data_IF_665484262153
#
_entry.id   IF_665484262153
#
_cell.length_a   1.000
_cell.length_b   1.000
_cell.length_c   1.000
_cell.angle_alpha   90.00
_cell.angle_beta   90.00
_cell.angle_gamma   90.00
#
_symmetry.space_group_name_H-M   'P 1'
#
loop_
_entity.id
_entity.type
_entity.pdbx_description
1 polymer ?
#
# COMPACT_ATOMS: atom_id res chain seq x y z
N UNK A 1 30.99 -29.56 68.77
CA UNK A 1 31.54 -29.27 69.90
C UNK A 1 31.50 -27.83 70.66
N UNK A 2 30.36 -27.45 70.83
CA UNK A 2 30.15 -26.73 71.96
C UNK A 2 30.12 -24.80 71.65
N UNK A 3 28.89 -24.27 71.67
CA UNK A 3 28.07 -23.75 72.33
C UNK A 3 28.79 -22.27 72.63
N UNK A 4 28.00 -21.34 72.69
CA UNK A 4 28.16 -20.30 73.47
C UNK A 4 26.74 -18.80 73.03
N UNK A 5 25.90 -18.76 73.87
CA UNK A 5 24.92 -18.03 73.76
C UNK A 5 25.34 -17.00 74.45
N UNK A 6 25.47 -15.63 73.92
CA UNK A 6 24.63 -14.29 74.81
C UNK A 6 23.67 -13.67 74.57
N UNK A 7 23.59 -13.34 75.32
CA UNK A 7 21.66 -12.59 75.24
C UNK A 7 21.68 -11.04 75.93
N UNK A 8 21.56 -10.25 75.20
CA UNK A 8 21.63 -9.11 76.13
C UNK A 8 20.30 -8.14 75.68
N UNK A 9 19.52 -8.04 76.57
CA UNK A 9 18.55 -7.05 77.05
C UNK A 9 18.47 -5.23 76.63
N UNK A 10 18.14 -4.44 75.99
CA UNK A 10 17.93 -3.17 76.12
C UNK A 10 16.60 -2.60 75.71
N UNK A 11 15.40 -2.22 76.08
CA UNK A 11 14.66 -1.37 76.66
C UNK A 11 14.64 -0.75 75.44
N UNK A 12 12.91 -0.49 75.28
CA UNK A 12 12.08 0.00 74.32
C UNK A 12 12.29 1.90 74.49
N UNK A 13 11.43 2.04 72.87
CA UNK A 13 11.31 3.62 72.83
C UNK A 13 9.71 3.58 72.18
N UNK A 14 8.59 3.62 72.37
CA UNK A 14 7.65 3.82 71.73
C UNK A 14 7.24 5.28 71.18
N UNK A 15 7.87 4.86 69.59
CA UNK A 15 7.88 6.10 68.71
C UNK A 15 6.46 6.26 67.80
N UNK A 16 5.16 6.53 68.13
CA UNK A 16 4.15 6.90 67.30
C UNK A 16 4.64 7.26 65.50
N UNK A 17 4.69 6.88 64.87
CA UNK A 17 4.44 6.70 63.46
C UNK A 17 3.45 6.65 63.03
N UNK A 18 2.65 8.15 62.66
CA UNK A 18 1.56 8.35 61.65
C UNK A 18 2.10 7.76 60.41
N UNK A 19 0.78 6.89 59.97
CA UNK A 19 0.60 6.27 58.65
C UNK A 19 0.48 7.30 57.42
N UNK A 20 0.90 8.48 56.91
CA UNK A 20 0.48 8.99 55.78
C UNK A 20 -0.15 8.11 54.57
N UNK A 21 -1.17 8.00 54.20
CA UNK A 21 -2.11 7.10 53.20
C UNK A 21 -1.30 7.71 52.06
N UNK A 22 -0.45 7.19 51.20
CA UNK A 22 -0.14 7.88 49.74
C UNK A 22 -1.04 7.42 48.94
N UNK A 23 -2.33 8.37 48.44
CA UNK A 23 -2.57 8.07 47.44
C UNK A 23 -1.81 7.93 46.44
N UNK A 24 -1.79 6.72 45.80
CA UNK A 24 -1.15 6.10 44.63
C UNK A 24 -2.38 7.35 43.62
N UNK A 25 -1.98 8.35 42.77
CA UNK A 25 -2.61 8.57 41.47
C UNK A 25 -3.03 8.05 40.68
N UNK A 26 -3.89 7.53 40.49
CA UNK A 26 -4.64 7.29 39.03
C UNK A 26 -3.81 7.33 37.64
N UNK A 27 -3.09 7.09 36.88
CA UNK A 27 -2.49 7.62 35.57
C UNK A 27 -4.27 7.79 35.02
N UNK A 28 -4.22 9.75 34.89
CA UNK A 28 -5.55 10.00 34.39
C UNK A 28 -5.18 9.32 32.79
N UNK A 29 -6.44 8.16 32.29
CA UNK A 29 -7.15 7.59 31.18
C UNK A 29 -6.37 9.38 30.35
N UNK A 30 -5.58 9.94 29.84
CA UNK A 30 -5.51 10.24 28.36
C UNK A 30 -6.01 9.67 26.95
N UNK A 31 -7.81 9.11 26.87
CA UNK A 31 -8.24 8.71 25.83
C UNK A 31 -7.98 9.98 24.66
N UNK A 32 -6.72 10.20 23.86
CA UNK A 32 -6.34 10.61 22.82
C UNK A 32 -7.80 10.85 21.85
N UNK A 33 -8.71 11.64 22.28
CA UNK A 33 -9.91 12.43 21.57
C UNK A 33 -9.15 12.48 20.27
N UNK A 34 -9.06 11.70 19.16
CA UNK A 34 -8.34 12.53 18.22
C UNK A 34 -9.75 13.83 17.43
N UNK A 35 -9.04 15.06 18.11
CA UNK A 35 -9.96 16.43 17.42
C UNK A 35 -10.29 16.12 16.15
N UNK A 36 -11.48 16.21 15.81
CA UNK A 36 -11.50 16.39 13.95
C UNK A 36 -11.29 17.83 14.31
N UNK A 37 -10.19 18.10 13.33
CA UNK A 37 -9.83 19.36 13.03
C UNK A 37 -11.03 19.88 12.24
N UNK A 38 -11.50 21.12 12.29
CA UNK A 38 -12.21 21.73 11.37
C UNK A 38 -11.43 22.04 10.00
N UNK A 39 -11.14 21.88 9.56
CA UNK A 39 -10.26 22.39 8.49
C UNK A 39 -11.43 23.24 7.42
N UNK A 40 -11.07 24.65 7.25
CA UNK A 40 -11.90 25.43 6.36
C UNK A 40 -11.86 25.38 4.52
N UNK A 41 -12.79 25.42 3.77
CA UNK A 41 -12.82 24.97 2.41
C UNK A 41 -11.31 25.02 1.71
N UNK A 42 -11.23 26.37 1.61
CA UNK A 42 -10.13 26.57 1.62
C UNK A 42 -8.75 25.92 2.05
N UNK A 43 -8.48 25.75 3.19
CA UNK A 43 -7.52 24.64 3.79
C UNK A 43 -7.32 23.58 2.59
N UNK A 44 -8.87 22.97 3.05
CA UNK A 44 -9.08 21.57 1.97
C UNK A 44 -8.47 21.40 0.96
N UNK A 45 -8.90 22.75 0.08
CA UNK A 45 -8.37 22.89 -0.98
C UNK A 45 -6.80 22.73 -1.53
N UNK A 46 -6.28 23.46 -0.28
CA UNK A 46 -4.66 23.67 0.09
C UNK A 46 -4.34 22.53 -0.20
N UNK A 47 -4.51 21.25 1.08
CA UNK A 47 -4.06 20.61 1.39
C UNK A 47 -4.11 19.29 -0.37
N UNK A 48 -5.03 19.42 -0.32
CA UNK A 48 -5.59 18.26 -1.68
C UNK A 48 -4.72 18.81 -2.67
N UNK A 49 -4.31 20.53 -3.25
CA UNK A 49 -3.40 20.87 -3.94
C UNK A 49 -2.00 20.22 -3.66
N UNK A 50 -1.64 20.33 -2.66
CA UNK A 50 -0.31 19.91 -2.18
C UNK A 50 -0.01 18.36 -2.58
N UNK A 51 -1.14 17.81 -2.67
CA UNK A 51 -0.76 16.25 -2.70
C UNK A 51 -0.58 16.18 -3.88
N UNK A 52 -1.23 16.90 -4.78
CA UNK A 52 -1.21 16.50 -6.21
C UNK A 52 0.09 16.99 -6.19
N UNK A 53 0.80 18.32 -5.96
CA UNK A 53 2.28 18.99 -6.36
C UNK A 53 3.04 18.46 -5.86
N UNK A 54 2.93 17.44 -4.74
CA UNK A 54 4.48 16.68 -3.86
C UNK A 54 4.26 14.97 -4.57
N UNK A 55 3.03 14.86 -5.19
CA UNK A 55 2.73 13.47 -6.51
C UNK A 55 3.68 13.70 -7.18
N UNK A 56 3.88 14.71 -8.00
CA UNK A 56 4.92 15.57 -9.12
C UNK A 56 6.48 15.32 -8.82
N UNK A 57 7.21 15.74 -7.50
CA UNK A 57 7.58 15.94 -7.31
C UNK A 57 8.79 14.46 -7.18
N UNK A 58 9.93 14.84 -7.71
CA UNK A 58 11.07 13.60 -7.90
C UNK A 58 11.75 13.36 -6.71
N UNK A 59 11.73 12.56 -5.87
CA UNK A 59 12.81 12.16 -4.77
C UNK A 59 14.03 12.66 -5.18
N UNK A 60 15.06 13.32 -4.45
CA UNK A 60 16.61 13.75 -4.95
C UNK A 60 17.08 12.72 -5.29
N UNK A 61 17.24 11.49 -4.63
CA UNK A 61 17.86 10.27 -5.07
C UNK A 61 16.93 8.98 -4.99
N UNK A 62 17.79 7.69 -5.05
CA UNK A 62 16.89 6.62 -4.19
C UNK A 62 17.15 6.36 -2.75
N UNK A 63 15.80 5.39 -2.69
CA UNK A 63 16.10 5.73 -0.74
C UNK A 63 14.51 5.91 -0.18
N UNK A 64 14.02 5.94 1.02
CA UNK A 64 12.76 6.42 1.30
C UNK A 64 12.79 8.15 2.26
N UNK A 65 11.88 8.46 1.97
CA UNK A 65 11.63 9.90 2.33
C UNK A 65 10.35 10.27 2.51
N UNK A 66 9.93 11.49 3.51
CA UNK A 66 9.03 11.82 4.04
C UNK A 66 8.13 13.38 3.59
N UNK A 67 7.45 14.01 3.43
CA UNK A 67 7.15 15.24 3.14
C UNK A 67 6.03 15.47 3.84
N UNK A 68 5.68 16.68 5.00
CA UNK A 68 4.80 17.41 5.56
C UNK A 68 4.17 18.75 5.13
N UNK A 69 3.09 18.95 4.90
CA UNK A 69 2.37 19.77 4.14
C UNK A 69 2.76 21.07 5.20
N UNK A 70 2.65 22.55 4.57
CA UNK A 70 2.49 22.75 3.82
C UNK A 70 4.35 22.69 2.84
N UNK A 71 5.02 21.98 3.52
CA UNK A 71 6.47 22.01 2.50
C UNK A 71 6.49 20.94 0.89
N UNK A 72 7.19 20.83 0.46
CA UNK A 72 7.00 20.75 -1.07
C UNK A 72 8.49 19.74 -1.11
N UNK A 73 9.62 19.69 -0.06
CA UNK A 73 10.73 18.90 0.05
C UNK A 73 10.63 18.03 0.80
N UNK A 74 11.46 16.73 -0.03
CA UNK A 74 11.75 15.90 0.87
C UNK A 74 12.57 15.23 1.68
N UNK A 75 12.17 15.13 2.74
CA UNK A 75 13.45 14.39 4.01
C UNK A 75 13.68 13.24 3.92
N UNK A 76 14.74 12.82 3.97
CA UNK A 76 15.27 11.39 3.57
C UNK A 76 14.89 11.08 5.17
N UNK A 77 14.19 9.63 5.52
CA UNK A 77 14.15 8.71 6.23
C UNK A 77 14.93 7.66 6.14
N UNK A 78 15.08 6.65 7.27
CA UNK A 78 15.60 5.37 7.38
C UNK A 78 14.62 4.62 6.35
N UNK A 79 14.98 3.85 5.51
CA UNK A 79 14.43 2.89 4.51
C UNK A 79 14.26 1.50 5.83
N UNK A 80 13.62 0.84 5.61
CA UNK A 80 13.14 -0.55 5.77
C UNK A 80 13.15 -1.81 5.00
N UNK A 81 13.55 -2.76 5.25
CA UNK A 81 13.37 -3.96 4.25
C UNK A 81 11.90 -4.13 4.20
N UNK A 82 10.91 -4.27 3.06
CA UNK A 82 9.82 -4.43 3.02
C UNK A 82 9.92 -6.15 3.23
N UNK A 83 8.72 -6.80 4.18
CA UNK A 83 8.46 -7.97 4.03
C UNK A 83 8.14 -8.86 3.04
N UNK A 84 8.96 -9.90 2.34
CA UNK A 84 8.86 -10.68 1.79
C UNK A 84 7.32 -11.08 1.59
N UNK A 85 6.32 -10.55 0.61
CA UNK A 85 4.96 -11.40 0.59
C UNK A 85 4.82 -11.63 -0.90
N UNK A 86 4.78 -13.21 -0.86
CA UNK A 86 4.44 -13.33 -2.18
C UNK A 86 2.84 -13.05 -2.33
N UNK A 87 2.63 -12.34 -3.02
CA UNK A 87 1.14 -12.41 -3.44
C UNK A 87 1.31 -13.76 -4.74
N UNK A 88 -0.03 -14.39 -4.05
CA UNK A 88 -0.27 -15.24 -5.11
C UNK A 88 -0.71 -14.59 -6.93
N UNK A 89 -0.07 -14.96 -7.85
CA UNK A 89 -0.46 -14.65 -9.19
C UNK A 89 -1.80 -14.75 -9.66
N UNK A 90 -2.32 -13.78 -9.79
CA UNK A 90 -3.61 -13.96 -10.70
C UNK A 90 -3.92 -15.01 -11.44
N UNK A 91 -4.69 -16.00 -11.06
CA UNK A 91 -5.24 -16.96 -11.85
C UNK A 91 -5.81 -16.74 -12.42
N UNK A 92 -5.96 -16.85 -13.65
CA UNK A 92 -7.22 -17.02 -14.81
C UNK A 92 -8.61 -17.60 -13.94
N UNK A 93 -9.44 -16.83 -13.54
CA UNK A 93 -10.39 -17.78 -13.65
C UNK A 93 -11.64 -16.69 -12.93
N UNK A 94 -12.85 -16.73 -13.73
CA UNK A 94 -13.71 -17.68 -14.23
C UNK A 94 -15.02 -17.21 -14.55
N UNK A 95 -15.54 -17.69 -16.01
CA UNK A 95 -16.59 -16.93 -16.38
C UNK A 95 -18.11 -17.10 -15.31
N UNK A 96 -18.57 -16.37 -15.32
CA UNK A 96 -20.06 -15.76 -14.67
C UNK A 96 -20.26 -15.85 -12.73
N UNK A 97 -19.44 -15.79 -12.17
CA UNK A 97 -19.92 -14.57 -11.02
C UNK A 97 -19.83 -13.13 -10.97
N UNK A 98 -20.26 -12.98 -10.07
CA UNK A 98 -20.52 -11.66 -9.72
C UNK A 98 -18.96 -10.95 -9.94
N UNK A 99 -18.76 -9.97 -10.52
CA UNK A 99 -17.48 -9.52 -10.68
C UNK A 99 -17.07 -8.18 -9.85
N UNK A 100 -15.97 -9.15 -8.50
CA UNK A 100 -15.49 -8.43 -7.52
C UNK A 100 -14.21 -7.57 -8.09
N UNK A 101 -14.22 -6.46 -7.53
CA UNK A 101 -12.20 -5.73 -8.07
C UNK A 101 -11.27 -7.39 -7.45
N UNK A 102 -10.35 -7.17 -8.45
CA UNK A 102 -9.12 -8.13 -8.34
C UNK A 102 -9.05 -9.70 -8.79
N UNK A 103 -7.71 -10.52 -8.56
CA UNK A 103 -7.67 -11.83 -9.19
C UNK A 103 -8.39 -11.98 -10.71
N UNK A 104 -7.67 -10.96 -11.14
CA UNK A 104 -8.02 -10.56 -12.34
C UNK A 104 -9.62 -10.30 -13.35
N UNK A 105 -10.25 -10.01 -12.14
CA UNK A 105 -11.89 -9.06 -12.31
C UNK A 105 -11.46 -7.95 -11.93
N UNK A 106 -10.97 -6.95 -12.46
CA UNK A 106 -10.74 -5.31 -12.56
C UNK A 106 -10.71 -4.52 -13.59
N UNK A 107 -10.92 -3.51 -13.61
CA UNK A 107 -11.13 -2.76 -14.37
C UNK A 107 -9.31 -2.05 -15.09
N UNK A 108 -8.56 -1.94 -16.14
CA UNK A 108 -7.38 -1.53 -16.55
C UNK A 108 -7.40 -0.34 -17.39
N UNK A 109 -6.79 0.57 -17.21
CA UNK A 109 -6.83 1.50 -18.09
C UNK A 109 -5.70 1.29 -18.87
N UNK A 110 -5.72 1.15 -20.58
CA UNK A 110 -5.05 1.08 -20.99
C UNK A 110 -4.69 1.86 -22.08
N UNK A 111 -3.44 2.59 -22.02
CA UNK A 111 -3.17 3.50 -22.41
C UNK A 111 -2.24 3.19 -24.16
N UNK A 112 -2.31 4.01 -25.11
CA UNK A 112 -2.05 4.01 -26.15
C UNK A 112 -0.55 4.40 -26.74
N UNK A 113 0.32 4.71 -25.41
CA UNK A 113 1.56 5.46 -25.54
C UNK A 113 1.54 4.80 -24.00
N UNK A 114 3.36 4.59 -23.71
CA UNK A 114 3.99 4.46 -22.66
C UNK A 114 3.42 5.63 -21.36
N UNK A 115 3.31 4.99 -20.43
CA UNK A 115 2.74 5.68 -19.11
C UNK A 115 4.17 5.64 -18.63
N UNK A 116 4.24 7.37 -17.99
CA UNK A 116 5.30 7.32 -17.29
C UNK A 116 5.27 7.70 -15.66
N UNK A 117 3.93 7.79 -15.69
CA UNK A 117 3.32 8.34 -13.95
C UNK A 117 1.58 7.29 -14.02
N UNK A 118 1.42 7.18 -12.85
CA UNK A 118 0.04 6.68 -12.60
C UNK A 118 -0.39 7.19 -11.17
N UNK A 119 -1.66 7.78 -11.02
CA UNK A 119 -2.14 7.84 -9.91
C UNK A 119 -3.46 7.19 -9.75
N UNK A 120 -3.48 6.60 -8.69
CA UNK A 120 -4.57 6.17 -8.19
C UNK A 120 -5.14 7.34 -6.79
N UNK A 121 -6.27 7.00 -7.01
CA UNK A 121 -7.38 7.71 -5.97
C UNK A 121 -9.10 7.21 -5.78
N UNK A 122 -9.34 7.82 -4.20
CA UNK A 122 -10.93 7.77 -4.38
C UNK A 122 -11.56 9.14 -4.49
N UNK A 123 -12.30 9.31 -5.75
CA UNK A 123 -13.00 10.69 -5.56
C UNK A 123 -13.95 10.68 -4.69
N UNK A 124 -14.95 9.46 -4.08
CA UNK A 124 -15.86 9.16 -3.38
C UNK A 124 -15.80 8.28 -2.25
N UNK A 125 -16.30 8.11 -1.31
CA UNK A 125 -16.28 6.70 -0.44
C UNK A 125 -17.30 7.22 0.58
N UNK A 126 -18.47 6.17 0.30
CA UNK A 126 -19.40 6.03 1.28
C UNK A 126 -20.13 5.09 1.98
N UNK A 127 -20.86 4.90 2.70
CA UNK A 127 -21.13 3.87 4.07
C UNK A 127 -19.69 2.94 3.92
N UNK A 128 -18.83 3.56 3.84
CA UNK A 128 -17.69 2.71 4.68
C UNK A 128 -17.47 3.13 5.93
N UNK A 129 -18.18 2.16 6.88
CA UNK A 129 -17.53 1.78 8.28
C UNK A 129 -16.49 0.82 9.33
N UNK A 130 -16.80 0.23 7.90
CA UNK A 130 -15.01 -1.17 8.13
C UNK A 130 -15.00 -2.06 7.42
N UNK A 131 -13.51 -2.28 7.28
CA UNK A 131 -13.17 -3.52 6.35
C UNK A 131 -12.23 -3.85 7.58
N UNK A 132 -12.17 -5.26 6.98
CA UNK A 132 -11.17 -6.77 7.44
C UNK A 132 -10.65 -7.45 6.54
N UNK A 133 -9.56 -7.35 6.31
CA UNK A 133 -8.45 -8.39 5.74
C UNK A 133 -8.96 -10.10 5.76
N UNK A 134 -9.85 -10.65 4.73
CA UNK A 134 -9.98 -12.00 5.51
C UNK A 134 -9.12 -12.91 4.21
N UNK A 135 -8.85 -14.28 4.55
CA UNK A 135 -8.44 -15.43 3.97
C UNK A 135 -9.20 -15.95 2.60
N UNK A 136 -9.02 -16.06 1.40
CA UNK A 136 -10.27 -16.63 0.36
C UNK A 136 -9.49 -18.26 0.07
N UNK A 137 -10.10 -19.28 0.33
CA UNK A 137 -9.46 -20.37 0.52
C UNK A 137 -8.94 -20.53 -0.87
N UNK A 138 -10.04 -19.92 -2.16
CA UNK A 138 -9.70 -20.05 -3.54
C UNK A 138 -8.35 -19.56 -4.34
N UNK A 139 -8.13 -18.70 -3.74
CA UNK A 139 -6.50 -18.02 -3.49
C UNK A 139 -5.45 -18.79 -2.60
N UNK A 140 -5.42 -19.43 -1.93
CA UNK A 140 -4.28 -19.77 -1.15
C UNK A 140 -4.88 -19.59 0.37
N UNK A 141 -6.00 -18.63 0.73
CA UNK A 141 -6.30 -18.46 2.41
C UNK A 141 -5.69 -17.74 3.26
N UNK A 142 -4.23 -17.28 3.13
CA UNK A 142 -3.35 -16.32 3.21
C UNK A 142 -3.42 -14.88 3.28
N UNK A 143 -2.49 -14.49 3.69
CA UNK A 143 -2.07 -13.00 3.39
C UNK A 143 -2.48 -12.27 5.10
N UNK A 144 -2.31 -10.70 5.55
CA UNK A 144 -2.18 -10.45 6.74
C UNK A 144 -4.02 -10.32 6.62
N UNK A 145 -4.38 -10.09 8.26
CA UNK A 145 -6.02 -10.69 8.25
C UNK A 145 -6.13 -10.01 9.11
N UNK A 146 -7.25 -9.63 9.06
CA UNK A 146 -7.96 -8.39 10.38
C UNK A 146 -8.16 -7.48 9.74
N UNK A 147 -8.44 -6.29 11.30
CA UNK A 147 -9.44 -4.80 10.77
C UNK A 147 -8.34 -4.11 10.30
N UNK A 148 -8.70 -3.46 8.68
CA UNK A 148 -8.12 -2.46 8.43
C UNK A 148 -6.91 -2.88 7.66
N UNK A 149 -7.05 -4.38 7.58
CA UNK A 149 -5.72 -5.59 7.11
C UNK A 149 -5.96 -5.45 5.19
N UNK A 150 -6.02 -4.14 4.80
CA UNK A 150 -6.07 -3.89 3.47
C UNK A 150 -4.54 -3.64 2.36
N UNK A 151 -4.49 -3.36 0.91
CA UNK A 151 -3.70 -2.79 0.79
C UNK A 151 -4.36 -1.85 -0.46
N UNK A 152 -3.78 -0.58 -0.92
CA UNK A 152 -3.21 -0.14 -2.20
C UNK A 152 -2.33 -0.39 -3.16
N UNK A 153 -2.30 -1.11 -4.52
CA UNK A 153 -1.84 -1.29 -5.03
C UNK A 153 -1.98 -0.66 -6.71
N UNK A 154 -0.71 -0.28 -7.34
CA UNK A 154 -0.92 0.30 -8.81
C UNK A 154 -0.29 -0.80 -9.54
N UNK A 155 -0.55 -1.52 -10.52
CA UNK A 155 -0.38 -2.68 -11.13
C UNK A 155 0.28 -2.37 -12.25
N UNK A 156 1.50 -2.64 -13.30
CA UNK A 156 1.56 -2.39 -14.74
C UNK A 156 0.59 -4.42 -14.74
N UNK A 157 0.83 -4.32 -16.54
CA UNK A 157 0.53 -5.61 -16.90
C UNK A 157 1.96 -6.33 -16.92
N UNK A 158 1.79 -7.50 -17.00
CA UNK A 158 2.29 -8.77 -16.98
C UNK A 158 2.90 -9.92 -18.59
N UNK A 159 2.72 -8.85 -19.74
CA UNK A 159 2.31 -9.59 -20.70
C UNK A 159 4.00 -8.77 -21.89
N UNK A 160 4.63 -8.08 -20.68
CA UNK A 160 5.85 -7.63 -21.54
C UNK A 160 6.90 -8.14 -21.17
N UNK A 161 8.12 -8.44 -22.06
CA UNK A 161 9.54 -8.62 -21.88
C UNK A 161 10.10 -7.60 -21.88
N UNK A 162 11.06 -7.72 -20.77
CA UNK A 162 12.41 -6.71 -20.95
C UNK A 162 13.58 -7.47 -20.75
N UNK A 163 15.10 -6.81 -20.94
CA UNK A 163 16.16 -7.09 -20.85
C UNK A 163 16.07 -7.69 -19.19
N UNK A 164 15.38 -7.31 -18.16
CA UNK A 164 15.50 -7.63 -16.74
C UNK A 164 14.80 -9.62 -16.91
N UNK A 165 14.65 -9.90 -18.17
CA UNK A 165 14.45 -11.66 -18.23
C UNK A 165 15.39 -12.29 -18.29
N UNK A 166 16.78 -11.33 -19.13
CA UNK A 166 17.85 -12.14 -19.28
C UNK A 166 18.01 -13.44 -20.12
N UNK A 167 16.84 -13.13 -21.43
CA UNK A 167 16.87 -14.01 -22.56
C UNK A 167 15.86 -15.17 -21.66
N UNK A 168 15.76 -15.33 -20.86
CA UNK A 168 14.66 -16.57 -20.26
C UNK A 168 13.07 -16.63 -21.39
N UNK A 169 12.95 -17.47 -21.94
CA UNK A 169 11.69 -17.86 -23.05
C UNK A 169 10.38 -17.70 -21.82
N UNK A 170 9.73 -17.07 -22.50
CA UNK A 170 8.26 -16.86 -21.94
C UNK A 170 8.12 -15.66 -20.40
N UNK A 171 9.51 -15.16 -20.10
CA UNK A 171 9.37 -14.39 -19.38
C UNK A 171 9.18 -12.97 -19.15
N UNK A 172 8.17 -12.86 -18.59
CA UNK A 172 7.57 -11.15 -18.32
C UNK A 172 7.72 -10.34 -16.84
N UNK A 173 7.85 -9.24 -17.43
CA UNK A 173 7.82 -8.06 -16.02
C UNK A 173 6.73 -7.82 -15.82
N UNK A 174 6.42 -7.96 -14.21
CA UNK A 174 5.34 -7.11 -13.55
C UNK A 174 6.11 -6.14 -12.34
N UNK A 175 5.33 -5.00 -12.29
CA UNK A 175 5.30 -4.23 -11.07
C UNK A 175 4.32 -3.59 -10.35
N UNK A 176 4.56 -3.85 -9.00
CA UNK A 176 3.49 -3.12 -8.32
C UNK A 176 4.20 -2.23 -7.12
N UNK A 177 3.81 -0.89 -7.54
CA UNK A 177 3.53 0.51 -5.92
C UNK A 177 2.45 0.26 -5.73
N UNK A 178 2.94 -0.21 -4.40
CA UNK A 178 2.17 -0.70 -2.92
C UNK A 178 2.04 0.09 -1.43
N UNK A 179 0.86 0.34 -1.15
CA UNK A 179 1.17 0.97 0.34
C UNK A 179 0.43 -0.34 0.83
N UNK A 180 1.17 -0.82 2.02
CA UNK A 180 0.07 -2.06 2.71
C UNK A 180 0.68 -1.86 4.47
N UNK A 181 -0.22 -1.75 5.19
CA UNK A 181 -0.22 -2.35 6.42
C UNK A 181 1.06 -3.16 7.09
N UNK A 182 2.19 -3.12 7.83
CA UNK A 182 2.95 -4.17 8.64
C UNK A 182 2.16 -4.64 9.62
N UNK A 183 2.34 -6.04 9.35
CA UNK A 183 1.35 -6.83 10.83
C UNK A 183 2.92 -6.91 11.52
N UNK A 184 4.01 -6.60 11.35
CA UNK A 184 5.12 -6.83 12.15
C UNK A 184 5.46 -5.78 13.32
N UNK A 185 4.77 -4.90 13.23
CA UNK A 185 4.12 -3.54 14.27
C UNK A 185 3.19 -2.80 13.85
N UNK A 186 2.31 -3.31 15.22
CA UNK A 186 1.06 -2.57 15.12
C UNK A 186 0.93 -0.66 14.35
N UNK A 187 0.65 -0.09 14.28
CA UNK A 187 0.40 1.18 13.64
C UNK A 187 1.58 1.62 12.89
N UNK A 188 2.13 0.66 11.57
CA UNK A 188 2.62 1.13 10.87
C UNK A 188 2.64 0.48 9.58
N UNK A 189 2.43 1.14 8.50
CA UNK A 189 2.22 0.47 7.36
C UNK A 189 4.00 0.90 5.99
N UNK A 190 3.83 -0.05 5.21
CA UNK A 190 5.07 0.08 4.68
C UNK A 190 4.68 0.36 3.07
N UNK A 191 4.99 1.62 2.54
CA UNK A 191 5.20 2.44 1.07
C UNK A 191 6.14 1.53 -0.04
N UNK A 192 6.31 0.58 -0.60
CA UNK A 192 7.45 -0.02 -1.63
C UNK A 192 6.71 -0.13 -3.03
N UNK A 193 7.84 -0.76 -3.58
CA UNK A 193 7.64 -1.19 -5.13
C UNK A 193 7.84 -2.78 -4.96
N UNK A 194 7.42 -3.87 -5.54
CA UNK A 194 7.38 -5.18 -5.74
C UNK A 194 7.71 -5.76 -7.48
N UNK A 195 8.66 -6.07 -7.33
CA UNK A 195 8.84 -6.31 -9.00
C UNK A 195 9.45 -8.12 -8.89
N UNK A 196 8.42 -8.20 -10.29
CA UNK A 196 8.25 -9.62 -10.58
C UNK A 196 8.64 -9.92 -12.20
N UNK A 197 9.61 -11.13 -11.93
CA UNK A 197 9.85 -11.99 -12.85
C UNK A 197 9.22 -12.88 -13.31
N UNK A 198 8.01 -12.91 -14.15
CA UNK A 198 6.63 -14.35 -14.69
C UNK A 198 7.08 -14.76 -15.52
N UNK A 199 7.15 -16.14 -14.80
CA UNK A 199 7.57 -17.41 -16.04
C UNK A 199 9.12 -16.91 -16.36
N UNK A 200 9.91 -16.97 -15.04
CA UNK A 200 11.62 -16.81 -15.35
C UNK A 200 11.94 -17.96 -15.35
N UNK A 201 11.18 -19.10 -14.84
CA UNK A 201 11.37 -20.76 -14.94
C UNK A 201 13.04 -20.66 -14.46
N UNK A 202 13.57 -21.82 -14.53
CA UNK A 202 15.10 -22.67 -14.44
C UNK A 202 15.26 -22.75 -12.51
N UNK A 203 16.25 -23.08 -12.31
CA UNK A 203 16.14 -23.79 -10.82
C UNK A 203 16.85 -22.67 -9.62
N UNK A 204 16.64 -21.49 -10.33
CA UNK A 204 17.41 -20.37 -9.95
C UNK A 204 16.69 -18.98 -10.23
N UNK A 205 16.54 -18.07 -9.30
CA UNK A 205 16.16 -17.00 -9.24
C UNK A 205 17.35 -15.97 -9.63
N UNK A 206 17.54 -14.64 -10.40
CA UNK A 206 18.78 -13.58 -10.38
C UNK A 206 18.98 -13.75 -9.17
N UNK A 207 20.69 -12.54 -8.63
CA UNK A 207 20.50 -12.21 -7.73
C UNK A 207 19.89 -10.69 -7.35
N UNK A 208 19.03 -10.88 -5.81
CA UNK A 208 18.86 -10.14 -5.48
C UNK A 208 17.05 -10.68 -5.60
N UNK A 209 16.85 -11.58 -6.42
CA UNK A 209 15.53 -12.14 -6.51
C UNK A 209 15.04 -13.27 -5.49
N UNK A 210 14.03 -13.38 -5.01
CA UNK A 210 13.58 -14.67 -4.03
C UNK A 210 12.63 -15.36 -5.35
N UNK A 211 12.41 -16.55 -5.09
CA UNK A 211 11.51 -17.59 -5.87
C UNK A 211 9.94 -17.62 -4.75
N UNK A 212 9.22 -17.65 -5.86
CA UNK A 212 7.94 -17.97 -5.35
C UNK A 212 7.46 -19.37 -5.10
N UNK A 213 8.48 -20.10 -6.07
CA UNK A 213 7.79 -21.62 -6.11
C UNK A 213 7.57 -22.41 -6.58
N UNK A 214 6.32 -21.21 -7.73
CA UNK A 214 5.90 -21.98 -9.36
C UNK A 214 6.75 -21.79 -10.19
N UNK A 215 8.01 -21.07 -10.44
CA UNK A 215 8.50 -20.43 -11.78
C UNK A 215 8.74 -18.98 -11.89
N UNK A 216 8.11 -18.22 -10.88
CA UNK A 216 8.23 -16.67 -10.65
C UNK A 216 9.48 -16.64 -9.90
N UNK A 217 10.27 -15.42 -9.96
CA UNK A 217 10.98 -14.63 -9.20
C UNK A 217 10.61 -13.82 -8.82
N UNK A 218 10.24 -12.51 -7.63
CA UNK A 218 10.10 -11.62 -7.00
C UNK A 218 10.99 -10.38 -6.34
N UNK A 219 10.83 -9.72 -6.07
CA UNK A 219 11.90 -8.60 -5.07
C UNK A 219 11.50 -7.30 -4.43
N UNK A 220 11.38 -7.07 -3.77
CA UNK A 220 10.61 -5.82 -2.82
C UNK A 220 11.86 -4.86 -3.26
N UNK A 221 11.13 -3.45 -3.35
CA UNK A 221 12.58 -2.69 -2.75
C UNK A 221 12.54 -2.46 -1.56
N UNK A 222 13.48 -1.04 -1.02
CA UNK A 222 13.36 -0.83 -0.06
C UNK A 222 12.09 -0.22 0.65
N UNK A 223 11.48 -0.23 2.23
CA UNK A 223 10.09 0.64 2.36
C UNK A 223 10.29 1.95 2.82
N UNK A 224 9.63 2.86 2.38
CA UNK A 224 9.57 3.75 3.58
C UNK A 224 7.90 3.94 4.71
N UNK A 225 8.47 3.93 5.81
CA UNK A 225 7.63 3.41 6.92
C UNK A 225 6.28 4.66 6.63
N UNK A 226 5.08 4.25 6.86
CA UNK A 226 3.93 5.26 6.94
C UNK A 226 3.04 4.95 8.04
N UNK A 227 2.15 5.27 8.15
CA UNK A 227 0.85 4.91 9.03
C UNK A 227 -0.16 4.17 8.87
N UNK A 228 -0.34 3.23 9.88
CA UNK A 228 -1.70 2.35 8.79
C UNK A 228 -3.02 3.11 9.20
N UNK A 229 -3.66 3.13 8.18
CA UNK A 229 -4.97 4.19 8.05
C UNK A 229 -6.12 3.59 7.69
N UNK A 230 -7.13 3.81 9.09
CA UNK A 230 -8.50 2.63 8.68
C UNK A 230 -8.95 2.94 6.85
N UNK A 231 -9.32 1.94 6.69
CA UNK A 231 -10.64 2.53 5.45
C UNK A 231 -11.82 2.84 5.61
N UNK A 232 -12.10 3.74 6.39
CA UNK A 232 -13.02 4.79 6.61
C UNK A 232 -12.54 5.96 5.88
N UNK A 233 -10.94 6.56 5.87
CA UNK A 233 -10.19 7.31 5.18
C UNK A 233 -9.99 7.43 4.13
N UNK A 234 -10.19 6.10 3.27
CA UNK A 234 -9.64 5.95 1.52
C UNK A 234 -10.02 7.58 1.21
N UNK A 235 -11.17 8.27 1.13
CA UNK A 235 -11.21 9.00 0.21
C UNK A 235 -10.34 10.27 0.51
N UNK A 236 -9.00 10.28 1.52
CA UNK A 236 -7.96 11.28 1.57
C UNK A 236 -6.61 10.71 1.68
N UNK A 237 -6.89 9.33 0.69
CA UNK A 237 -5.60 8.37 0.01
C UNK A 237 -5.23 8.79 -1.46
N UNK A 238 -4.59 9.08 -1.25
CA UNK A 238 -3.51 8.54 -2.75
C UNK A 238 -2.46 7.50 -3.08
N UNK A 239 -2.21 6.97 -3.95
CA UNK A 239 -1.15 6.10 -4.41
C UNK A 239 -0.33 6.90 -5.72
N UNK A 240 0.83 7.08 -6.14
CA UNK A 240 1.44 7.10 -6.99
C UNK A 240 2.48 6.28 -7.64
N UNK A 241 2.81 5.62 -8.49
CA UNK A 241 3.76 5.22 -9.29
C UNK A 241 3.98 6.42 -10.51
N UNK A 242 5.61 6.40 -10.43
CA UNK A 242 6.52 6.90 -11.54
C UNK A 242 7.25 5.79 -11.67
N UNK A 243 7.84 5.99 -12.91
CA UNK A 243 8.74 5.30 -13.91
C UNK A 243 9.89 6.30 -14.49
N UNK A 244 11.02 6.14 -14.33
CA UNK A 244 11.86 7.03 -15.33
C UNK A 244 12.79 6.16 -16.24
N UNK A 245 12.83 5.92 -17.55
CA UNK A 245 13.81 5.43 -18.27
C UNK A 245 15.69 5.59 -17.93
N UNK A 246 16.22 4.88 -17.40
CA UNK A 246 17.56 4.93 -17.16
C UNK A 246 17.76 5.46 -15.75
N UNK A 247 16.76 5.78 -15.07
CA UNK A 247 16.70 6.83 -13.74
C UNK A 247 15.89 6.00 -12.55
N UNK A 248 14.78 6.63 -11.66
CA UNK A 248 14.51 5.88 -10.49
C UNK A 248 13.11 5.56 -10.53
N UNK A 249 12.71 4.63 -10.46
CA UNK A 249 10.96 4.65 -10.41
C UNK A 249 10.64 4.77 -8.88
N UNK A 250 9.39 4.99 -8.85
CA UNK A 250 9.55 6.08 -7.34
C UNK A 250 7.77 5.45 -6.92
N UNK A 251 7.37 4.90 -5.80
CA UNK A 251 5.99 5.09 -5.39
C UNK A 251 5.89 6.30 -4.12
N UNK A 252 4.81 6.99 -4.43
CA UNK A 252 4.51 7.89 -3.40
C UNK A 252 3.27 7.44 -2.15
N UNK A 253 2.63 7.45 -1.32
CA UNK A 253 1.88 7.79 -0.67
C UNK A 253 1.37 8.74 0.11
N UNK A 254 0.10 9.24 -0.04
CA UNK A 254 0.01 10.23 0.53
C UNK A 254 -1.45 10.40 1.36
N UNK A 255 -1.41 10.93 2.58
CA UNK A 255 -3.01 10.89 3.70
C UNK A 255 -2.92 12.29 4.26
N UNK A 256 -3.79 12.74 3.79
CA UNK A 256 -4.09 14.07 4.68
C UNK A 256 -2.97 15.39 4.18
N UNK A 257 -2.17 15.32 5.36
CA UNK A 257 -1.13 16.58 5.04
C UNK A 257 0.42 15.77 5.17
N UNK A 258 0.47 14.53 4.78
CA UNK A 258 1.98 13.68 4.74
C UNK A 258 2.04 12.66 3.91
N UNK A 259 3.43 13.33 2.93
CA UNK A 259 3.36 11.94 1.59
C UNK A 259 4.62 11.47 2.47
N UNK A 260 4.60 9.91 2.01
CA UNK A 260 5.64 9.17 2.06
C UNK A 260 6.14 8.36 0.62
N UNK A 261 7.80 8.32 0.52
CA UNK A 261 7.86 7.60 -0.77
C UNK A 261 9.02 6.92 -0.95
N UNK A 262 9.24 5.90 -1.24
CA UNK A 262 10.02 4.91 -1.84
C UNK A 262 10.82 4.57 -3.30
N UNK A 263 12.00 4.63 -3.46
CA UNK A 263 12.18 4.79 -4.75
C UNK A 263 13.31 3.97 -4.67
N UNK A 264 13.25 3.12 -6.70
CA UNK A 264 14.40 2.19 -6.82
C UNK A 264 14.86 1.98 -7.94
N UNK A 265 15.62 1.82 -8.03
CA UNK A 265 16.54 1.79 -9.69
C UNK A 265 15.15 1.35 -10.52
N UNK A 266 15.34 2.33 -12.43
CA UNK A 266 14.10 1.47 -13.58
C UNK A 266 15.08 0.05 -13.91
N UNK A 267 16.23 -0.24 -13.48
CA UNK A 267 16.89 -0.88 -14.22
C UNK A 267 16.63 -2.57 -13.80
N UNK A 268 16.00 -2.58 -12.50
CA UNK A 268 15.30 -3.60 -12.14
C UNK A 268 14.43 -4.71 -12.74
N UNK A 269 13.24 -3.78 -13.47
CA UNK A 269 12.76 -4.24 -14.47
C UNK A 269 12.70 -3.97 -16.01
N UNK A 270 13.17 -2.40 -15.73
CA UNK A 270 12.65 -1.75 -17.20
C UNK A 270 11.88 -1.11 -17.59
N UNK A 271 10.73 -0.99 -16.54
CA UNK A 271 9.35 -0.93 -16.82
C UNK A 271 8.66 0.06 -17.35
N UNK A 272 9.80 1.49 -17.26
CA UNK A 272 9.67 2.92 -18.47
C UNK A 272 9.91 2.31 -19.58
N UNK A 273 10.47 1.07 -20.24
CA UNK A 273 10.06 0.95 -21.53
C UNK A 273 8.92 -0.04 -22.18
N UNK A 274 8.39 -0.18 -21.34
CA UNK A 274 7.28 -1.05 -21.39
C UNK A 274 5.58 -0.87 -21.09
N UNK A 275 5.68 0.15 -19.74
CA UNK A 275 4.65 0.58 -19.14
C UNK A 275 3.46 1.24 -19.97
N UNK A 276 2.19 0.40 -20.68
CA UNK A 276 1.41 0.56 -20.82
C UNK A 276 -0.40 0.40 -20.51
N UNK A 277 0.12 -0.37 -19.80
CA UNK A 277 -1.20 -0.40 -19.09
C UNK A 277 -1.16 -0.41 -17.39
N UNK A 278 -2.53 0.19 -16.32
CA UNK A 278 -2.15 0.47 -15.48
C UNK A 278 -3.71 0.08 -14.70
N UNK A 279 -3.36 -0.96 -13.43
CA UNK A 279 -4.43 -0.84 -12.76
C UNK A 279 -4.58 -0.33 -11.27
N UNK A 280 -5.68 0.11 -10.60
CA UNK A 280 -5.24 0.51 -9.45
C UNK A 280 -6.54 0.37 -8.34
N UNK A 281 -6.43 -0.44 -7.41
CA UNK A 281 -7.12 -0.50 -6.55
C UNK A 281 -7.64 -0.73 -4.67
N UNK A 282 -8.40 -0.80 -3.70
CA UNK A 282 -8.32 -1.19 -2.50
C UNK A 282 -8.61 -2.73 -2.37
N UNK A 283 -7.54 -3.55 -1.87
CA UNK A 283 -7.69 -5.06 -2.07
C UNK A 283 -7.26 -5.53 -1.04
N UNK A 284 -6.80 -7.09 -0.84
CA UNK A 284 -6.67 -7.55 0.27
C UNK A 284 -4.89 -7.26 0.79
N UNK A 285 -4.17 -7.72 1.75
CA UNK A 285 -3.04 -7.50 1.88
C UNK A 285 -1.83 -8.47 1.85
N UNK A 286 -1.48 -9.20 0.32
CA UNK A 286 -1.09 -10.11 0.45
C UNK A 286 -1.71 -11.38 0.31
N UNK A 287 -1.25 -12.56 -0.16
CA UNK A 287 -1.05 -14.01 0.26
C UNK A 287 -2.62 -14.47 -0.51
N UNK A 288 -3.23 -13.46 -1.46
CA UNK A 288 -4.68 -13.98 -2.20
C UNK A 288 -5.78 -13.56 -0.59
N UNK A 289 -5.78 -12.84 0.24
CA UNK A 289 -7.10 -12.19 0.87
C UNK A 289 -7.91 -10.99 0.04
N UNK A 290 -8.79 -10.93 0.90
CA UNK A 290 -9.94 -10.25 0.16
C UNK A 290 -10.04 -8.95 0.76
N UNK A 291 -9.92 -7.57 1.07
CA UNK A 291 -10.73 -6.76 1.53
C UNK A 291 -12.15 -7.13 1.83
N UNK A 292 -12.61 -7.41 2.94
CA UNK A 292 -13.62 -7.18 2.96
C UNK A 292 -14.29 -6.12 3.99
N UNK A 293 -14.88 -5.19 2.48
CA UNK A 293 -15.66 -3.86 3.46
C UNK A 293 -17.24 -4.58 3.80
N UNK A 294 -17.74 -3.58 4.67
CA UNK A 294 -19.61 -3.64 5.23
C UNK A 294 -20.50 -3.37 4.54
N UNK A 295 -21.52 -4.23 4.57
CA UNK A 295 -22.84 -3.76 4.01
C UNK A 295 -22.67 -2.43 3.16
N UNK A 296 -23.18 -1.98 1.69
CA UNK A 296 -23.69 -0.87 1.94
C UNK A 296 -22.50 0.16 1.79
N UNK A 297 -21.23 -0.35 1.97
CA UNK A 297 -20.15 0.50 1.04
C UNK A 297 -20.19 1.03 -0.09
N UNK A 298 -19.70 1.73 -0.65
CA UNK A 298 -19.20 2.33 -2.27
C UNK A 298 -18.25 3.09 -2.32
N UNK A 299 -17.63 2.77 -3.19
CA UNK A 299 -16.14 3.47 -3.30
C UNK A 299 -16.13 3.37 -4.81
N UNK A 300 -15.57 5.01 -4.88
CA UNK A 300 -15.55 5.59 -6.52
C UNK A 300 -14.09 5.33 -6.41
N UNK A 301 -13.30 4.25 -7.09
CA UNK A 301 -11.97 4.44 -8.20
C UNK A 301 -11.30 5.11 -9.22
N UNK A 302 -10.56 6.10 -8.84
CA UNK A 302 -10.25 6.63 -10.06
C UNK A 302 -8.49 6.22 -10.65
N UNK A 303 -8.39 5.86 -11.82
CA UNK A 303 -6.80 5.50 -12.29
C UNK A 303 -6.65 6.71 -13.33
N UNK A 304 -5.41 7.77 -12.75
CA UNK A 304 -4.87 8.84 -13.69
C UNK A 304 -3.84 8.43 -14.33
N UNK A 305 -3.19 8.69 -15.32
CA UNK A 305 -1.55 8.79 -15.82
C UNK A 305 -1.23 9.49 -16.36
N UNK A 306 0.36 9.84 -16.63
CA UNK A 306 0.85 10.88 -17.56
C UNK A 306 1.80 9.98 -18.59
N UNK A 307 1.06 10.04 -19.91
CA UNK A 307 1.36 9.21 -20.86
C UNK A 307 2.08 9.66 -22.42
N UNK A 308 1.87 11.21 -21.90
CA UNK A 308 2.25 12.63 -22.97
C UNK A 308 0.84 12.45 -23.80
N UNK A 309 -0.03 11.68 -24.12
CA UNK A 309 -1.41 12.18 -24.56
C UNK A 309 -2.26 12.38 -23.91
N UNK A 310 -3.60 13.55 -24.77
CA UNK A 310 -4.79 13.90 -24.14
C UNK A 310 -5.92 13.22 -24.58
N UNK A 311 -5.42 12.03 -25.13
CA UNK A 311 -6.67 11.33 -25.46
C UNK A 311 -7.15 10.27 -24.17
N UNK A 312 -8.29 10.03 -24.09
CA UNK A 312 -9.22 8.87 -23.60
C UNK A 312 -8.38 7.56 -23.67
N UNK A 313 -7.93 7.18 -22.77
CA UNK A 313 -7.25 5.39 -22.26
C UNK A 313 -8.89 4.62 -22.65
N UNK A 314 -8.46 3.17 -23.29
CA UNK A 314 -9.51 2.16 -22.84
C UNK A 314 -9.90 1.77 -21.86
N UNK A 315 -10.65 1.55 -21.07
CA UNK A 315 -11.39 1.02 -20.20
C UNK A 315 -11.67 -0.48 -20.43
N UNK A 316 -11.31 -1.08 -19.73
CA UNK A 316 -10.53 -2.62 -20.13
C UNK A 316 -10.68 -3.51 -18.88
N UNK A 317 -12.31 -4.48 -19.29
CA UNK A 317 -12.71 -4.68 -17.93
C UNK A 317 -12.35 -6.63 -18.28
N UNK A 318 -12.02 -7.23 -16.76
CA UNK A 318 -11.53 -8.46 -16.50
C UNK A 318 -9.81 -8.48 -17.15
N UNK A 319 -9.06 -7.68 -16.89
CA UNK A 319 -7.89 -7.71 -17.42
C UNK A 319 -7.35 -7.03 -15.82
N UNK A 320 -7.65 -7.02 -14.71
CA UNK A 320 -6.49 -6.80 -13.64
C UNK A 320 -5.21 -8.10 -13.74
N UNK A 321 -4.49 -7.64 -12.57
CA UNK A 321 -3.37 -8.59 -12.60
C UNK A 321 -2.83 -8.40 -11.05
N UNK A 322 -4.14 -7.66 -10.26
CA UNK A 322 -3.98 -8.05 -8.82
C UNK A 322 -4.34 -8.98 -8.09
N UNK A 323 -2.95 -10.12 -7.53
CA UNK A 323 -3.19 -11.00 -6.61
C UNK A 323 -4.25 -11.13 -5.68
N UNK A 324 -5.07 -10.35 -4.96
CA UNK A 324 -5.81 -10.19 -4.18
C UNK A 324 -7.04 -9.67 -4.57
N UNK A 325 -8.43 -9.51 -3.60
CA UNK A 325 -9.46 -9.22 -4.17
C UNK A 325 -10.14 -8.10 -2.93
N UNK A 326 -11.19 -7.93 -3.41
CA UNK A 326 -12.33 -6.97 -2.49
C UNK A 326 -13.47 -7.86 -2.78
N UNK A 327 -14.34 -7.23 -1.54
CA UNK A 327 -15.84 -7.75 -1.92
C UNK A 327 -16.75 -6.63 -2.35
N UNK A 328 -16.18 -6.21 -3.13
CA UNK A 328 -17.43 -5.13 -3.82
C UNK A 328 -17.53 -5.47 -5.31
N UNK A 329 -18.38 -5.07 -5.67
CA UNK A 329 -19.11 -5.90 -7.03
C UNK A 329 -18.89 -4.50 -7.85
N UNK A 330 -17.94 -4.55 -9.29
CA UNK A 330 -17.95 -4.11 -9.94
C UNK A 330 -19.34 -3.21 -10.78
N UNK A 331 -19.06 -1.82 -11.13
CA UNK A 331 -19.91 -0.97 -11.53
C UNK A 331 -19.60 -0.72 -13.48
N UNK A 332 -19.90 0.33 -14.32
CA UNK A 332 -19.46 0.78 -15.20
C UNK A 332 -18.37 1.31 -14.88
N UNK A 333 -17.19 1.36 -16.24
CA UNK A 333 -16.58 2.07 -16.11
C UNK A 333 -16.34 3.29 -17.08
N UNK A 334 -15.88 4.16 -16.80
CA UNK A 334 -16.09 5.49 -17.70
C UNK A 334 -14.58 5.83 -18.02
N UNK A 335 -14.27 6.54 -19.12
CA UNK A 335 -12.97 7.05 -19.75
C UNK A 335 -12.58 8.31 -19.80
N UNK A 336 -11.82 9.29 -19.66
CA UNK A 336 -11.88 10.75 -19.61
C UNK A 336 -10.54 11.05 -20.24
N UNK A 337 -10.29 11.97 -21.40
CA UNK A 337 -9.14 12.85 -22.07
C UNK A 337 -8.80 13.92 -21.09
N UNK A 338 -7.82 14.58 -21.31
CA UNK A 338 -7.14 15.90 -20.87
C UNK A 338 -5.80 15.80 -20.98
N UNK A 339 -5.51 16.47 -19.65
CA UNK A 339 -3.66 16.96 -19.37
C UNK A 339 -3.37 15.32 -18.47
N UNK A 340 -4.15 15.00 -17.88
CA UNK A 340 -4.50 13.72 -16.85
C UNK A 340 -5.31 12.62 -17.78
N UNK A 341 -5.56 11.74 -18.72
CA UNK A 341 -6.31 10.72 -19.50
C UNK A 341 -6.78 9.81 -18.05
N UNK A 342 -7.74 9.52 -17.73
CA UNK A 342 -7.84 8.94 -16.81
C UNK A 342 -9.07 7.75 -16.88
N UNK A 343 -9.21 6.86 -16.27
CA UNK A 343 -10.47 5.78 -15.96
C UNK A 343 -11.17 5.99 -14.84
N UNK A 344 -12.23 5.66 -14.52
CA UNK A 344 -13.25 5.86 -13.31
C UNK A 344 -14.22 5.01 -12.97
N UNK A 345 -14.47 3.74 -11.88
CA UNK A 345 -15.64 2.93 -12.09
C UNK A 345 -16.21 3.48 -10.31
N UNK A 346 -17.36 2.87 -10.41
CA UNK A 346 -17.78 2.64 -8.99
C UNK A 346 -17.94 1.20 -8.58
N UNK A 347 -17.48 0.91 -7.21
CA UNK A 347 -17.82 -0.79 -6.74
C UNK A 347 -18.71 -0.57 -5.38
N UNK A 348 -19.46 -1.32 -5.14
CA UNK A 348 -20.41 -1.42 -4.20
C UNK A 348 -20.76 -2.91 -3.99
N UNK A 349 -21.39 -3.29 -2.87
CA UNK A 349 -21.81 -4.16 -2.01
C UNK A 349 -23.63 -4.10 -0.93
#
# INVERSE_FOLDING_TARGET
>A
MRASLTLVLASGLLGATSFFAAHAAQPADVSAQASTEIVSPLEAQARAQWREDISHIATPSEGCFHATYPSVIWERTACKQAIPRVAPMPRWRSFGAAQNAGNGNDYTLQSSTLITKAVGSFPSVTGVTSESGVGVAAYGGGGILGPNEYSLQINSSFDHTTSACRNHSGCTVWQQFVYAPDYSVNGEAAVFMQYWLIGYGGSSCPSGFGSDGAGDCYRNSAAATAPDVPATQLGNLKLTGTVSSGGTDTVVFTNGTQAYSASGNDSVLYLAQVWDVSEFNVVGNAGGSEAKFNSGSSITVKVAVNNGSTSAPACVANSGSTGESNNLNLGSCTAGGGSSPYIQFTESN
#
